data_IF_456749922319
#
_entry.id   IF_456749922319
#
_cell.length_a   1.000
_cell.length_b   1.000
_cell.length_c   1.000
_cell.angle_alpha   90.00
_cell.angle_beta   90.00
_cell.angle_gamma   90.00
#
_symmetry.space_group_name_H-M   'P 1'
#
loop_
_entity.id
_entity.type
_entity.pdbx_description
1 polymer ?
#
# COMPACT_ATOMS: atom_id res chain seq x y z
N UNK A 1 0.10 14.51 14.94
CA UNK A 1 0.02 14.00 15.77
C UNK A 1 -0.50 13.24 16.25
N UNK A 2 -1.08 11.38 16.76
CA UNK A 2 -1.76 10.47 16.59
C UNK A 2 -2.54 11.09 18.35
N UNK A 3 -3.91 11.05 18.10
CA UNK A 3 -4.90 11.38 19.75
C UNK A 3 -5.58 10.14 20.06
N UNK A 4 -5.36 10.06 21.34
CA UNK A 4 -6.28 8.66 21.80
C UNK A 4 -7.40 9.38 22.25
N UNK A 5 -8.51 8.60 21.90
CA UNK A 5 -9.67 8.19 22.31
C UNK A 5 -10.26 7.45 22.84
N UNK A 6 -11.39 7.94 23.86
CA UNK A 6 -11.93 6.72 25.27
C UNK A 6 -13.39 6.38 24.41
N UNK A 7 -13.67 7.43 23.60
CA UNK A 7 -15.37 7.66 22.84
C UNK A 7 -14.97 7.71 20.92
N UNK A 8 -16.18 6.73 20.53
CA UNK A 8 -15.95 6.90 19.03
C UNK A 8 -16.59 8.57 18.74
N UNK A 9 -17.25 9.14 19.30
CA UNK A 9 -18.37 10.07 19.02
C UNK A 9 -16.76 11.15 18.73
N UNK A 10 -16.12 11.71 20.27
CA UNK A 10 -15.27 12.14 20.20
C UNK A 10 -14.11 12.25 19.14
N UNK A 11 -14.28 10.99 18.59
CA UNK A 11 -12.72 10.37 17.48
C UNK A 11 -13.16 11.41 16.65
N UNK A 12 -14.99 10.75 16.22
CA UNK A 12 -15.36 11.27 14.58
C UNK A 12 -15.25 12.97 14.26
N UNK A 13 -15.50 13.55 15.50
CA UNK A 13 -15.50 15.08 16.01
C UNK A 13 -14.19 15.84 15.60
N UNK A 14 -12.80 15.00 16.44
CA UNK A 14 -11.55 15.62 16.57
C UNK A 14 -11.19 15.25 14.72
N UNK A 15 -11.60 13.84 14.11
CA UNK A 15 -11.10 13.66 12.67
C UNK A 15 -11.71 14.61 11.62
N UNK A 16 -12.93 15.19 11.68
CA UNK A 16 -14.19 16.49 11.34
C UNK A 16 -12.96 17.66 11.48
N UNK A 17 -12.21 17.67 12.75
CA UNK A 17 -11.17 18.71 12.88
C UNK A 17 -9.67 18.70 11.90
N UNK A 18 -9.98 17.28 11.15
CA UNK A 18 -8.12 17.16 10.55
C UNK A 18 -7.58 16.64 11.62
N UNK A 19 -7.71 15.52 13.09
CA UNK A 19 -6.97 14.73 13.25
C UNK A 19 -7.14 13.50 12.88
N UNK A 20 -5.53 12.67 13.32
CA UNK A 20 -5.88 11.17 13.22
C UNK A 20 -5.92 11.27 14.40
N UNK A 21 -7.29 10.20 14.89
CA UNK A 21 -7.24 9.23 16.46
C UNK A 21 -6.86 8.10 16.31
N UNK A 22 -6.80 7.59 17.57
CA UNK A 22 -6.88 5.88 17.17
C UNK A 22 -7.62 5.68 18.72
N UNK A 23 -8.59 4.87 18.48
CA UNK A 23 -9.58 4.46 19.65
C UNK A 23 -9.30 3.06 19.74
N UNK A 24 -9.57 2.58 20.94
CA UNK A 24 -9.21 0.77 21.74
C UNK A 24 -9.95 0.68 22.67
N UNK A 25 -10.56 -0.35 21.88
CA UNK A 25 -12.14 -0.83 23.05
C UNK A 25 -11.18 -2.54 22.80
N UNK A 26 -10.61 -2.57 24.20
CA UNK A 26 -10.16 -3.95 24.64
C UNK A 26 -8.94 -4.19 23.75
N UNK A 27 -8.82 -5.55 22.84
CA UNK A 27 -7.64 -5.81 22.27
C UNK A 27 -8.06 -5.47 20.58
N UNK A 28 -9.08 -4.89 20.39
CA UNK A 28 -9.41 -4.08 18.84
C UNK A 28 -9.03 -2.51 19.53
N UNK A 29 -8.67 -2.36 18.37
CA UNK A 29 -8.08 -0.92 17.94
C UNK A 29 -9.00 -0.42 16.26
N UNK A 30 -9.00 0.50 16.32
CA UNK A 30 -9.58 1.03 14.96
C UNK A 30 -8.70 2.82 14.81
N UNK A 31 -8.54 3.23 14.04
CA UNK A 31 -8.11 4.41 13.07
C UNK A 31 -9.34 5.37 12.84
N UNK A 32 -9.48 6.36 13.11
CA UNK A 32 -10.26 7.45 12.50
C UNK A 32 -9.58 8.58 12.34
N UNK A 33 -9.52 8.93 10.58
CA UNK A 33 -8.70 9.50 10.07
C UNK A 33 -9.90 10.84 9.07
N UNK A 34 -8.87 11.78 8.76
CA UNK A 34 -9.86 12.32 7.90
C UNK A 34 -10.04 12.15 6.75
N UNK A 35 -11.26 11.90 5.69
CA UNK A 35 -11.27 12.04 4.79
C UNK A 35 -10.27 11.77 3.67
N UNK A 36 -9.90 13.57 3.23
CA UNK A 36 -8.73 13.61 2.58
C UNK A 36 -7.19 12.82 2.95
N UNK A 37 -7.23 12.41 4.24
CA UNK A 37 -5.86 11.40 4.18
C UNK A 37 -6.16 9.98 4.08
N UNK A 38 -7.24 9.18 3.76
CA UNK A 38 -7.68 8.14 3.51
C UNK A 38 -7.48 8.63 1.70
N UNK A 39 -8.23 9.24 0.98
CA UNK A 39 -7.74 9.58 -0.34
C UNK A 39 -6.94 9.57 -0.46
N UNK A 40 -5.48 10.16 -0.11
CA UNK A 40 -4.46 10.57 -0.31
C UNK A 40 -3.33 8.64 -0.17
N UNK A 41 -3.97 8.07 0.82
CA UNK A 41 -3.35 6.98 0.71
C UNK A 41 -3.34 6.30 -0.30
N UNK A 42 -4.96 6.52 -0.86
CA UNK A 42 -5.44 5.65 -2.04
C UNK A 42 -4.87 6.08 -3.40
N UNK A 43 -4.64 6.97 -2.98
CA UNK A 43 -4.08 8.01 -4.69
C UNK A 43 -2.33 7.22 -4.34
N UNK A 44 -2.09 7.80 -3.59
CA UNK A 44 -0.21 7.29 -3.10
C UNK A 44 -0.06 5.77 -4.00
N UNK A 45 -0.93 4.93 -3.15
CA UNK A 45 -1.20 3.35 -3.76
C UNK A 45 -1.08 2.89 -5.03
N UNK A 46 -2.08 3.76 -5.85
CA UNK A 46 -2.48 3.47 -6.98
C UNK A 46 -0.86 4.04 -7.94
N UNK A 47 -0.18 5.15 -7.09
CA UNK A 47 0.51 5.91 -8.02
C UNK A 47 2.01 4.84 -7.82
N UNK A 48 2.24 3.97 -7.10
CA UNK A 48 3.33 3.16 -6.54
C UNK A 48 3.27 1.82 -7.61
N UNK A 49 1.76 1.19 -7.63
CA UNK A 49 1.52 0.03 -8.84
C UNK A 49 1.56 0.51 -10.28
N UNK A 50 1.42 2.25 -10.56
CA UNK A 50 1.46 2.49 -12.02
C UNK A 50 2.81 2.84 -11.92
N UNK A 51 3.52 2.94 -11.20
CA UNK A 51 4.97 2.87 -11.32
C UNK A 51 5.59 1.70 -11.70
N UNK A 52 5.47 0.65 -11.01
CA UNK A 52 6.56 -0.49 -10.64
C UNK A 52 5.47 -0.85 -12.25
N UNK A 53 4.32 -0.91 -12.44
CA UNK A 53 4.15 -1.78 -13.79
C UNK A 53 4.95 -0.97 -14.85
N UNK A 54 4.73 0.27 -15.04
CA UNK A 54 5.50 0.70 -16.46
C UNK A 54 7.06 0.77 -16.17
N UNK A 55 7.62 0.61 -14.96
CA UNK A 55 8.98 -0.16 -15.09
C UNK A 55 9.28 -1.56 -15.51
N UNK A 56 8.23 -2.56 -15.16
CA UNK A 56 8.15 -3.91 -15.31
C UNK A 56 7.82 -4.38 -17.16
N UNK A 57 7.55 -3.06 -17.68
CA UNK A 57 6.94 -3.24 -19.19
C UNK A 57 8.28 -1.94 -20.20
N UNK A 58 8.91 -1.62 -19.43
CA UNK A 58 9.97 -0.37 -19.80
C UNK A 58 11.39 -2.05 -19.71
N UNK A 59 11.56 -2.40 -18.80
CA UNK A 59 12.18 -3.89 -18.73
C UNK A 59 11.94 -4.74 -19.30
N UNK A 60 10.54 -5.28 -19.80
CA UNK A 60 10.33 -6.40 -20.93
C UNK A 60 10.86 -5.79 -22.19
N UNK A 61 10.29 -4.94 -22.70
CA UNK A 61 10.58 -3.74 -23.68
C UNK A 61 12.65 -4.01 -24.02
N UNK A 62 13.49 -3.57 -23.11
CA UNK A 62 14.66 -3.58 -23.23
C UNK A 62 14.92 -4.93 -23.38
N UNK A 63 14.61 -6.10 -22.56
CA UNK A 63 14.62 -7.32 -22.69
C UNK A 63 14.71 -8.14 -23.96
N UNK A 64 12.90 -7.65 -24.51
CA UNK A 64 13.05 -8.05 -26.19
C UNK A 64 13.80 -7.71 -27.38
N UNK A 65 14.25 -6.43 -26.95
CA UNK A 65 14.87 -5.63 -27.87
C UNK A 65 16.35 -6.12 -27.64
N UNK A 66 17.08 -6.25 -26.75
CA UNK A 66 18.31 -6.97 -26.73
C UNK A 66 18.50 -8.63 -26.89
N UNK A 67 17.60 -9.57 -27.36
CA UNK A 67 16.92 -11.04 -27.83
C UNK A 67 17.83 -11.45 -26.91
N UNK A 68 17.36 -11.35 -25.50
CA UNK A 68 17.72 -12.23 -24.56
C UNK A 68 16.61 -13.12 -24.20
N UNK A 69 17.32 -14.81 -23.93
CA UNK A 69 16.59 -15.79 -23.94
C UNK A 69 15.83 -15.91 -22.66
N UNK A 70 14.39 -16.36 -22.35
CA UNK A 70 13.49 -16.46 -21.10
C UNK A 70 14.30 -17.11 -20.32
N UNK A 71 13.77 -17.48 -19.51
CA UNK A 71 14.04 -18.39 -18.06
C UNK A 71 12.77 -19.13 -17.83
N UNK A 72 12.37 -20.44 -18.09
CA UNK A 72 10.91 -20.74 -17.64
C UNK A 72 11.07 -20.90 -15.90
N UNK A 73 9.80 -20.50 -15.71
CA UNK A 73 9.01 -19.88 -14.63
C UNK A 73 9.67 -21.08 -13.48
N UNK A 74 9.43 -22.31 -13.39
CA UNK A 74 9.72 -23.96 -12.61
C UNK A 74 11.03 -23.69 -12.47
N UNK A 75 12.49 -23.49 -13.64
CA UNK A 75 13.59 -23.27 -13.28
C UNK A 75 13.92 -22.35 -12.48
N UNK A 76 13.24 -21.24 -12.70
CA UNK A 76 13.67 -19.79 -11.53
C UNK A 76 13.09 -20.31 -9.98
N UNK A 77 12.36 -20.55 -9.89
CA UNK A 77 11.53 -21.34 -8.66
C UNK A 77 12.83 -22.45 -8.25
N UNK A 78 13.17 -23.28 -8.77
CA UNK A 78 13.71 -24.38 -8.32
C UNK A 78 15.40 -23.85 -8.22
N UNK A 79 15.95 -22.80 -8.83
CA UNK A 79 17.24 -22.19 -8.44
C UNK A 79 17.01 -21.70 -7.04
N UNK A 80 15.29 -20.74 -7.13
CA UNK A 80 15.28 -20.14 -5.33
C UNK A 80 14.85 -20.93 -4.34
N UNK A 81 14.72 -22.63 -4.56
CA UNK A 81 14.45 -23.26 -3.45
C UNK A 81 13.19 -22.97 -2.75
N UNK A 82 12.69 -22.44 -4.24
CA UNK A 82 10.67 -22.44 -3.81
C UNK A 82 10.16 -23.43 -4.25
N UNK A 83 10.44 -24.43 -4.63
CA UNK A 83 9.69 -25.84 -4.87
C UNK A 83 8.79 -26.60 -4.31
#
# INVERSE_FOLDING_TARGET
MAHEADDMDAAFAAAAGGCRVRVRRGRKAVAVVPLEDLQRLEELDSSEDRLLGDLADSAKQEWETAGKPTIAWDDVKRAAGLD
#
